data_IF_513630403442
#
_entry.id   IF_513630403442
#
_cell.length_a   1.000
_cell.length_b   1.000
_cell.length_c   1.000
_cell.angle_alpha   90.00
_cell.angle_beta   90.00
_cell.angle_gamma   90.00
#
_symmetry.space_group_name_H-M   'P 1'
#
loop_
_entity.id
_entity.type
_entity.pdbx_description
1 polymer ?
#
# COMPACT_ATOMS: atom_id res chain seq x y z
N UNK A 1 -21.78 14.79 -69.28
CA UNK A 1 -21.12 13.33 -68.74
C UNK A 1 -20.31 13.38 -67.83
N UNK A 2 -20.26 14.50 -66.76
CA UNK A 2 -18.86 15.15 -66.38
C UNK A 2 -19.15 15.31 -64.56
N UNK A 3 -20.32 15.64 -64.24
CA UNK A 3 -20.22 16.48 -62.75
C UNK A 3 -20.09 15.17 -62.05
N UNK A 4 -20.96 13.57 -62.07
CA UNK A 4 -20.56 12.81 -61.23
C UNK A 4 -19.44 12.44 -60.94
N UNK A 5 -18.25 12.52 -62.22
CA UNK A 5 -16.87 12.33 -61.67
C UNK A 5 -16.77 13.26 -61.03
N UNK A 6 -16.41 14.55 -61.15
CA UNK A 6 -16.10 15.55 -60.33
C UNK A 6 -16.43 15.53 -58.88
N UNK A 7 -17.57 15.28 -58.15
CA UNK A 7 -18.43 15.27 -57.32
C UNK A 7 -17.64 14.04 -56.53
N UNK A 8 -17.42 12.64 -57.19
CA UNK A 8 -16.68 11.56 -56.84
C UNK A 8 -15.16 11.62 -56.80
N UNK A 9 -14.42 11.86 -57.28
CA UNK A 9 -13.34 12.90 -57.17
C UNK A 9 -12.67 13.71 -55.92
N UNK A 10 -14.25 14.90 -55.67
CA UNK A 10 -13.81 15.01 -54.42
C UNK A 10 -14.24 14.61 -52.85
N UNK A 11 -15.00 13.95 -53.02
CA UNK A 11 -15.40 13.38 -51.98
C UNK A 11 -14.36 12.03 -51.62
N UNK A 12 -14.03 11.04 -53.18
CA UNK A 12 -12.69 10.55 -52.34
C UNK A 12 -11.67 10.53 -51.60
N UNK A 13 -11.27 12.02 -52.36
CA UNK A 13 -9.98 12.87 -51.45
C UNK A 13 -10.31 13.46 -49.91
N UNK A 14 -11.54 14.04 -49.64
CA UNK A 14 -12.28 14.06 -48.82
C UNK A 14 -11.93 12.99 -47.43
N UNK A 15 -13.06 11.57 -48.01
CA UNK A 15 -12.77 10.34 -47.63
C UNK A 15 -11.06 10.06 -47.23
N UNK A 16 -10.09 10.16 -48.30
CA UNK A 16 -9.16 9.37 -47.98
C UNK A 16 -8.44 10.39 -46.86
N UNK A 17 -8.19 11.52 -46.64
CA UNK A 17 -8.34 12.35 -46.25
C UNK A 17 -8.71 12.47 -44.59
N UNK A 18 -10.23 12.29 -44.78
CA UNK A 18 -10.60 11.85 -43.22
C UNK A 18 -10.36 9.97 -42.49
N UNK A 19 -10.05 9.37 -43.55
CA UNK A 19 -10.11 7.53 -43.14
C UNK A 19 -8.56 7.91 -42.58
N UNK A 20 -7.24 7.88 -43.64
CA UNK A 20 -5.87 8.04 -42.92
C UNK A 20 -5.57 8.44 -41.96
N UNK A 21 -5.97 9.54 -41.18
CA UNK A 21 -5.56 9.41 -39.96
C UNK A 21 -6.55 8.81 -38.82
N UNK A 22 -7.66 8.50 -38.55
CA UNK A 22 -8.53 7.58 -38.01
C UNK A 22 -7.74 6.15 -38.05
N UNK A 23 -7.56 6.06 -39.05
CA UNK A 23 -6.80 4.62 -39.47
C UNK A 23 -5.42 4.33 -38.58
N UNK A 24 -4.62 5.60 -38.58
CA UNK A 24 -3.37 5.72 -38.37
C UNK A 24 -3.18 6.06 -36.68
N UNK A 25 -4.68 6.70 -36.16
CA UNK A 25 -4.65 6.72 -34.75
C UNK A 25 -5.27 5.54 -34.10
N UNK A 26 -5.89 4.96 -34.85
CA UNK A 26 -6.48 3.48 -34.10
C UNK A 26 -5.35 2.42 -34.36
N UNK A 27 -4.38 3.11 -35.41
CA UNK A 27 -3.38 1.73 -35.44
C UNK A 27 -2.32 1.93 -34.26
N UNK A 28 -1.93 3.07 -33.86
CA UNK A 28 -1.00 3.78 -33.09
C UNK A 28 -1.73 3.20 -31.52
N UNK A 29 -2.81 3.55 -31.27
CA UNK A 29 -3.57 2.68 -29.95
C UNK A 29 -3.46 1.38 -29.85
N UNK A 30 -3.88 0.54 -31.28
CA UNK A 30 -3.62 -0.54 -31.31
C UNK A 30 -2.35 -0.68 -30.97
N UNK A 31 -1.56 -0.57 -31.34
CA UNK A 31 -0.26 -0.91 -30.76
C UNK A 31 0.45 -0.78 -29.36
N UNK A 32 -0.10 0.51 -28.71
CA UNK A 32 0.10 0.87 -27.30
C UNK A 32 -0.92 -0.63 -26.52
N UNK A 33 -1.74 -0.77 -26.60
CA UNK A 33 -2.57 -1.98 -25.78
C UNK A 33 -2.03 -3.29 -25.86
N UNK A 34 -0.88 -3.41 -27.29
CA UNK A 34 -0.37 -4.49 -27.74
C UNK A 34 0.53 -5.01 -26.39
N UNK A 35 1.95 -3.76 -26.69
CA UNK A 35 2.68 -3.48 -25.64
C UNK A 35 2.55 -2.78 -24.29
N UNK A 36 1.16 -2.91 -23.79
CA UNK A 36 0.64 -2.98 -22.37
C UNK A 36 0.19 -4.39 -21.94
N UNK A 37 -0.09 -5.25 -22.67
CA UNK A 37 -0.71 -5.87 -22.42
C UNK A 37 0.48 -7.44 -22.00
N UNK A 38 2.21 -6.95 -22.60
CA UNK A 38 2.98 -7.59 -22.36
C UNK A 38 3.56 -7.41 -21.25
N UNK A 39 3.67 -6.27 -20.83
CA UNK A 39 4.22 -5.62 -18.98
C UNK A 39 3.20 -5.84 -18.71
N UNK A 40 2.15 -6.09 -18.63
CA UNK A 40 1.32 -6.29 -17.50
C UNK A 40 1.04 -8.09 -17.15
N UNK A 41 1.65 -8.58 -18.25
CA UNK A 41 2.16 -10.24 -17.86
C UNK A 41 3.31 -10.46 -16.31
N UNK A 42 4.16 -9.62 -17.02
CA UNK A 42 5.80 -9.61 -16.53
C UNK A 42 5.54 -8.64 -15.31
N UNK A 43 4.64 -7.77 -14.81
CA UNK A 43 4.48 -7.32 -13.53
C UNK A 43 3.35 -7.81 -12.59
N UNK A 44 2.59 -8.82 -13.55
CA UNK A 44 1.96 -9.72 -12.49
C UNK A 44 2.91 -10.99 -12.22
N UNK A 45 3.71 -11.85 -12.66
CA UNK A 45 4.21 -12.59 -12.54
C UNK A 45 5.57 -11.84 -11.25
N UNK A 46 6.09 -10.49 -11.76
CA UNK A 46 6.83 -10.26 -11.00
C UNK A 46 6.49 -10.30 -9.29
N UNK A 47 4.94 -9.48 -9.17
CA UNK A 47 3.96 -9.48 -8.41
C UNK A 47 3.59 -10.83 -7.40
N UNK A 48 3.60 -11.64 -8.22
CA UNK A 48 3.32 -13.30 -7.59
C UNK A 48 4.52 -13.71 -7.32
N UNK A 49 5.56 -13.45 -7.22
CA UNK A 49 6.85 -14.39 -7.20
C UNK A 49 7.20 -13.21 -5.93
N UNK A 50 6.85 -12.05 -5.81
CA UNK A 50 6.98 -10.96 -4.99
C UNK A 50 6.15 -11.68 -3.42
N UNK A 51 4.73 -11.78 -4.02
CA UNK A 51 3.89 -12.27 -2.84
C UNK A 51 3.95 -13.71 -2.55
N UNK A 52 4.44 -14.21 -2.89
CA UNK A 52 5.02 -16.02 -2.77
C UNK A 52 6.57 -16.31 -1.90
N UNK A 53 7.66 -14.90 -1.94
CA UNK A 53 8.43 -14.98 -1.29
C UNK A 53 7.91 -13.90 -0.22
N UNK A 54 6.79 -13.50 -0.16
CA UNK A 54 6.22 -12.36 1.10
C UNK A 54 5.36 -13.98 1.20
N UNK A 55 5.14 -15.02 1.91
CA UNK A 55 5.05 -15.35 2.72
C UNK A 55 5.77 -15.16 4.13
N UNK A 56 5.02 -14.55 4.96
CA UNK A 56 5.13 -13.85 5.72
C UNK A 56 6.35 -14.75 6.51
N UNK A 57 7.66 -14.27 5.88
CA UNK A 57 9.02 -14.32 6.52
C UNK A 57 9.22 -12.63 6.87
N UNK A 58 9.47 -12.24 7.97
CA UNK A 58 9.32 -10.98 8.82
C UNK A 58 10.82 -10.32 7.60
N UNK A 59 10.74 -9.80 7.70
CA UNK A 59 11.27 -8.84 6.34
C UNK A 59 11.76 -7.53 7.19
N UNK A 60 12.43 -6.45 7.75
CA UNK A 60 12.75 -5.30 8.34
C UNK A 60 13.03 -4.79 7.11
N UNK A 61 12.16 -3.90 7.08
CA UNK A 61 12.55 -2.08 6.51
C UNK A 61 13.67 -1.60 7.46
N UNK A 62 15.18 -1.34 6.72
CA UNK A 62 15.62 -0.68 7.43
C UNK A 62 15.25 0.88 7.66
N UNK A 63 14.35 0.89 8.43
CA UNK A 63 13.79 2.18 8.39
C UNK A 63 12.12 2.81 9.13
N UNK A 64 11.35 1.46 8.48
CA UNK A 64 10.22 1.58 8.83
C UNK A 64 9.54 0.82 9.12
N UNK A 65 9.76 -0.40 9.42
CA UNK A 65 9.60 -1.35 10.50
C UNK A 65 7.65 -0.94 10.52
N UNK A 66 7.22 -1.69 10.69
CA UNK A 66 5.50 -1.80 11.23
C UNK A 66 5.67 -2.47 12.17
N UNK A 67 6.52 -2.31 13.16
CA UNK A 67 6.66 -2.46 14.45
C UNK A 67 5.48 -2.66 14.90
N UNK A 68 4.67 -4.05 15.92
CA UNK A 68 3.57 -3.90 16.48
C UNK A 68 3.98 -2.98 17.85
N UNK A 69 2.93 -2.05 18.01
CA UNK A 69 2.98 -0.91 18.57
C UNK A 69 2.83 -0.96 19.97
N UNK A 70 3.17 -2.99 20.41
CA UNK A 70 3.57 -3.42 21.73
C UNK A 70 4.88 -3.50 22.02
N UNK A 71 5.49 -3.26 20.85
CA UNK A 71 7.14 -2.53 21.00
C UNK A 71 7.99 -1.54 20.92
N UNK A 72 6.73 -0.72 20.50
CA UNK A 72 7.19 0.58 21.08
C UNK A 72 6.52 1.18 23.08
N UNK A 73 7.49 1.47 23.48
CA UNK A 73 7.28 1.82 24.90
C UNK A 73 5.96 2.50 24.71
N UNK A 74 5.41 2.55 25.78
CA UNK A 74 4.07 3.00 25.85
C UNK A 74 4.13 4.54 26.32
N UNK A 75 5.53 5.30 26.99
CA UNK A 75 6.27 6.50 27.39
C UNK A 75 5.65 7.06 25.96
N UNK A 76 6.14 6.90 24.46
CA UNK A 76 5.67 6.94 23.27
C UNK A 76 4.15 7.73 22.54
N UNK A 77 3.26 6.18 23.47
CA UNK A 77 2.26 6.57 22.56
C UNK A 77 1.45 7.03 23.56
N UNK A 78 1.10 6.92 24.85
CA UNK A 78 0.34 7.79 26.28
C UNK A 78 0.76 8.54 26.59
N UNK A 79 2.25 9.62 26.69
CA UNK A 79 2.69 10.68 26.85
C UNK A 79 2.97 10.69 28.64
N UNK A 80 3.52 9.51 28.96
CA UNK A 80 3.64 9.57 30.39
C UNK A 80 4.22 10.57 31.05
N UNK A 81 4.35 10.95 32.07
CA UNK A 81 5.53 11.93 32.71
C UNK A 81 6.77 11.07 33.47
N UNK A 82 7.75 12.33 33.22
CA UNK A 82 8.97 11.91 33.79
C UNK A 82 9.09 10.84 35.23
N UNK A 83 8.36 11.64 36.14
CA UNK A 83 7.81 10.82 37.34
C UNK A 83 7.45 9.15 37.90
N UNK A 84 6.20 9.21 36.70
CA UNK A 84 5.60 8.49 36.41
C UNK A 84 6.19 7.05 35.80
N UNK A 85 7.07 7.51 34.85
CA UNK A 85 7.89 6.84 34.15
C UNK A 85 9.11 5.99 35.02
N UNK A 86 9.78 6.58 35.99
CA UNK A 86 10.90 6.60 37.19
C UNK A 86 10.09 4.88 38.20
N UNK A 87 9.25 5.20 38.30
CA UNK A 87 8.37 4.28 39.09
C UNK A 87 7.50 3.22 38.33
N UNK A 88 7.90 3.16 36.87
CA UNK A 88 7.17 2.08 35.93
C UNK A 88 7.56 0.61 36.01
N UNK A 89 6.95 -0.15 36.46
CA UNK A 89 7.64 -1.24 36.08
C UNK A 89 7.85 -2.08 34.74
N UNK A 90 7.11 -1.15 33.52
CA UNK A 90 6.93 -1.41 32.06
C UNK A 90 8.60 -0.34 32.20
N UNK A 91 8.92 0.72 32.41
CA UNK A 91 10.32 0.95 32.05
C UNK A 91 11.32 0.26 32.19
N UNK A 92 11.57 -0.62 33.66
CA UNK A 92 12.27 -1.61 34.55
C UNK A 92 12.57 -2.67 33.43
N UNK A 93 11.33 -3.37 33.21
CA UNK A 93 11.20 -4.85 32.08
C UNK A 93 10.96 -4.22 31.07
N UNK A 94 12.05 -3.75 29.95
CA UNK A 94 11.26 -3.38 28.24
C UNK A 94 11.32 -4.49 27.82
N UNK A 95 11.16 -6.12 28.15
CA UNK A 95 11.24 -7.06 27.49
C UNK A 95 9.58 -7.45 27.09
N UNK A 96 8.48 -6.78 28.06
CA UNK A 96 7.28 -7.33 27.86
C UNK A 96 6.52 -5.37 27.59
N UNK A 97 5.02 -5.70 27.21
CA UNK A 97 4.40 -4.79 27.46
C UNK A 97 4.27 -4.15 28.49
N UNK A 98 3.43 -3.03 28.40
CA UNK A 98 3.00 -1.74 29.81
C UNK A 98 2.17 -2.65 30.68
N UNK A 99 1.44 -3.27 30.00
CA UNK A 99 0.63 -3.99 30.92
C UNK A 99 0.56 -5.66 31.65
N UNK A 100 1.51 -5.72 30.51
CA UNK A 100 2.06 -7.42 31.60
C UNK A 100 3.22 -7.07 32.41
N UNK A 101 3.74 -6.03 32.21
CA UNK A 101 4.75 -5.96 33.06
C UNK A 101 3.75 -4.58 34.79
N UNK A 102 3.39 -3.95 34.69
CA UNK A 102 1.89 -3.29 35.36
C UNK A 102 1.01 -4.32 35.87
N UNK A 103 0.51 -5.56 35.51
CA UNK A 103 -0.09 -6.88 36.10
C UNK A 103 1.09 -7.93 37.05
N UNK A 104 2.60 -7.91 36.59
CA UNK A 104 3.17 -8.85 37.30
C UNK A 104 3.47 -7.91 38.32
N UNK A 105 3.28 -6.48 38.84
CA UNK A 105 3.63 -5.93 39.90
C UNK A 105 2.55 -5.32 40.93
N UNK A 106 1.47 -5.33 40.22
CA UNK A 106 0.11 -4.58 40.90
C UNK A 106 -0.57 -5.73 41.13
N UNK A 107 -0.74 -7.30 40.21
CA UNK A 107 -1.40 -8.36 40.50
C UNK A 107 -2.90 -8.11 39.71
N UNK A 108 -3.05 -6.80 39.25
CA UNK A 108 -4.31 -5.88 38.84
C UNK A 108 -4.25 -5.43 37.77
N UNK A 109 -5.14 -5.72 36.59
CA UNK A 109 -5.26 -5.02 35.28
C UNK A 109 -5.42 -2.98 35.36
N UNK A 110 -4.28 -2.60 35.37
CA UNK A 110 -4.89 -0.60 35.46
C UNK A 110 -6.29 -0.18 34.89
N UNK A 111 -7.11 0.49 35.53
CA UNK A 111 -8.46 0.62 34.79
C UNK A 111 -8.27 1.51 33.33
N UNK A 112 -6.87 2.22 33.01
CA UNK A 112 -6.68 2.46 31.69
C UNK A 112 -6.33 1.71 30.77
N UNK A 113 -5.95 0.83 30.91
CA UNK A 113 -5.67 -0.44 30.22
C UNK A 113 -6.42 -0.41 28.93
N UNK A 114 -8.11 -1.12 29.18
CA UNK A 114 -9.00 -1.29 28.25
C UNK A 114 -9.18 -0.39 27.15
N UNK A 115 -8.97 1.49 27.22
CA UNK A 115 -8.76 1.81 26.15
C UNK A 115 -7.69 2.28 26.10
N UNK A 116 -6.58 1.94 26.10
CA UNK A 116 -5.19 1.74 25.37
C UNK A 116 -5.14 1.19 24.52
N UNK A 117 -4.66 2.23 23.29
CA UNK A 117 -4.61 1.26 21.77
C UNK A 117 -3.26 0.53 21.46
N UNK A 118 -2.32 0.34 22.78
CA UNK A 118 -1.62 -0.67 22.81
C UNK A 118 -1.66 -1.71 23.37
N UNK A 119 -2.59 -1.99 24.32
CA UNK A 119 -4.05 -3.16 24.37
C UNK A 119 -4.70 -3.98 23.65
N UNK A 120 -5.11 -3.03 23.20
CA UNK A 120 -6.51 -3.37 21.85
C UNK A 120 -5.59 -4.13 21.09
N UNK A 121 -4.45 -3.46 20.25
CA UNK A 121 -3.87 -4.52 19.66
C UNK A 121 -3.25 -5.58 19.79
N UNK A 122 -3.12 -5.46 21.09
CA UNK A 122 -2.68 -6.81 21.55
C UNK A 122 -3.49 -7.74 21.74
N UNK A 123 -5.21 -7.85 21.73
CA UNK A 123 -6.13 -8.29 22.42
C UNK A 123 -7.56 -8.35 21.16
N UNK A 124 -6.51 -7.75 20.39
CA UNK A 124 -7.51 -7.49 18.90
C UNK A 124 -7.90 -8.50 17.54
#
# INVERSE_FOLDING_TARGET
MDDFQAAGIMILMFVLRCVAPLVLTMGIGYVMNRMVDKWEREANAQNERLSESEKPATVELPGVQKRPLSSLPCWLTIGCSPERRKNCPAYLQRDKPCWAARLAVEGVLPADCPDCPVYQQAHA
#
